data_IF_489231268733
#
_entry.id   IF_489231268733
#
_cell.length_a   1.000
_cell.length_b   1.000
_cell.length_c   1.000
_cell.angle_alpha   90.00
_cell.angle_beta   90.00
_cell.angle_gamma   90.00
#
_symmetry.space_group_name_H-M   'P 1'
#
loop_
_entity.id
_entity.type
_entity.pdbx_description
1 polymer ?
#
# COMPACT_ATOMS: atom_id res chain seq x y z
N UNK A 1 -8.31 -52.93 8.07
CA UNK A 1 -9.50 -51.74 8.41
C UNK A 1 -8.98 -50.81 8.89
N UNK A 2 -8.71 -49.65 8.33
CA UNK A 2 -8.38 -48.24 8.94
C UNK A 2 -10.24 -47.76 8.75
N UNK A 3 -10.03 -46.63 9.61
CA UNK A 3 -11.29 -46.36 9.92
C UNK A 3 -11.09 -44.94 9.28
N UNK A 4 -12.48 -44.73 8.38
CA UNK A 4 -12.44 -43.52 7.35
C UNK A 4 -13.65 -42.48 7.87
N UNK A 5 -13.58 -42.79 9.07
CA UNK A 5 -14.68 -41.40 9.80
C UNK A 5 -14.50 -40.37 10.06
N UNK A 6 -13.11 -39.92 9.59
CA UNK A 6 -12.38 -38.76 10.11
C UNK A 6 -12.43 -37.70 9.09
N UNK A 7 -13.07 -38.05 7.65
CA UNK A 7 -12.73 -37.15 6.37
C UNK A 7 -13.67 -35.73 6.64
N UNK A 8 -14.18 -35.67 8.03
CA UNK A 8 -15.15 -34.67 7.99
C UNK A 8 -14.46 -33.24 8.44
N UNK A 9 -13.92 -33.32 9.05
CA UNK A 9 -13.34 -32.06 10.00
C UNK A 9 -12.13 -31.07 9.72
N UNK A 10 -12.11 -31.15 8.08
CA UNK A 10 -10.96 -30.00 7.47
C UNK A 10 -11.81 -29.14 7.75
N UNK A 11 -11.20 -28.11 8.42
CA UNK A 11 -12.06 -26.83 8.53
C UNK A 11 -11.59 -25.77 6.48
N UNK A 12 -12.41 -25.77 6.48
CA UNK A 12 -12.85 -24.99 4.76
C UNK A 12 -11.92 -23.62 5.35
N UNK A 13 -10.44 -23.24 5.35
CA UNK A 13 -10.15 -21.72 5.50
C UNK A 13 -10.82 -21.11 4.82
N UNK A 14 -11.60 -20.49 5.41
CA UNK A 14 -12.31 -18.92 5.15
C UNK A 14 -11.09 -18.73 3.82
N UNK A 15 -11.92 -17.95 3.00
CA UNK A 15 -11.13 -17.44 1.68
C UNK A 15 -10.93 -15.91 2.51
N UNK A 16 -9.46 -16.19 3.32
CA UNK A 16 -8.89 -14.85 4.08
C UNK A 16 -8.25 -14.04 3.24
N UNK A 17 -9.24 -13.07 2.93
CA UNK A 17 -8.75 -11.86 2.27
C UNK A 17 -7.06 -11.85 2.60
N UNK A 18 -6.05 -12.35 1.86
CA UNK A 18 -5.00 -12.04 2.18
C UNK A 18 -4.37 -10.83 1.66
N UNK A 19 -3.54 -10.14 2.01
CA UNK A 19 -3.65 -8.99 1.84
C UNK A 19 -2.42 -8.92 1.04
N UNK A 20 -2.07 -7.83 0.23
CA UNK A 20 -1.01 -7.62 -1.32
C UNK A 20 -0.33 -6.87 -0.95
N UNK A 21 1.23 -7.18 -0.74
CA UNK A 21 2.71 -6.28 -0.95
C UNK A 21 2.68 -6.35 -2.50
N UNK A 22 2.62 -4.81 -3.04
CA UNK A 22 3.14 -4.74 -4.10
C UNK A 22 4.08 -3.40 -4.81
N UNK A 23 5.27 -3.51 -4.99
CA UNK A 23 6.56 -3.01 -5.06
C UNK A 23 6.32 -2.08 -6.65
N UNK A 24 6.62 -1.41 -6.81
CA UNK A 24 7.05 -0.18 -7.77
C UNK A 24 8.62 0.74 -7.84
N UNK A 25 9.15 -0.10 -8.58
CA UNK A 25 10.72 0.14 -8.31
C UNK A 25 11.22 0.43 -10.09
N UNK A 26 12.58 0.89 -9.55
CA UNK A 26 13.47 1.87 -11.27
C UNK A 26 14.07 3.60 -10.81
N UNK A 27 14.58 3.47 -11.46
CA UNK A 27 15.86 4.63 -11.43
C UNK A 27 14.96 6.02 -11.42
N UNK A 28 15.80 7.04 -10.61
CA UNK A 28 14.63 8.14 -10.79
C UNK A 28 14.33 8.57 -11.77
N UNK A 29 13.38 9.40 -12.09
CA UNK A 29 12.98 9.67 -12.88
C UNK A 29 12.07 9.05 -14.02
N UNK A 30 12.18 7.87 -13.60
CA UNK A 30 11.62 6.22 -14.21
C UNK A 30 10.04 5.99 -14.20
N UNK A 31 9.11 7.15 -13.57
CA UNK A 31 7.91 7.46 -13.56
C UNK A 31 7.15 6.69 -12.03
N UNK A 32 7.99 6.35 -11.23
CA UNK A 32 7.47 5.67 -10.17
C UNK A 32 6.56 6.23 -8.91
N UNK A 33 6.33 7.32 -8.72
CA UNK A 33 5.87 8.58 -8.17
C UNK A 33 4.10 8.61 -9.09
N UNK A 34 4.30 8.81 -10.20
CA UNK A 34 3.42 8.95 -11.86
C UNK A 34 2.73 7.61 -11.31
N UNK A 35 2.64 6.21 -11.64
CA UNK A 35 2.68 5.06 -11.39
C UNK A 35 1.38 4.67 -10.01
N UNK A 36 2.33 5.18 -8.91
CA UNK A 36 1.84 5.32 -7.47
C UNK A 36 0.61 6.45 -7.05
N UNK A 37 0.65 7.32 -7.99
CA UNK A 37 -0.47 8.28 -8.12
C UNK A 37 -1.77 7.67 -8.87
N UNK A 38 -1.61 6.85 -9.83
CA UNK A 38 -2.64 6.33 -11.01
C UNK A 38 -3.17 4.94 -9.83
N UNK A 39 -2.42 4.29 -9.06
CA UNK A 39 -2.74 3.33 -8.20
C UNK A 39 -4.25 4.19 -7.44
N UNK A 40 -3.18 4.83 -6.38
CA UNK A 40 -4.13 5.63 -5.82
C UNK A 40 -5.19 6.60 -6.49
N UNK A 41 -5.64 6.93 -7.05
CA UNK A 41 -6.42 7.48 -8.10
C UNK A 41 -7.69 6.42 -8.04
N UNK A 42 -7.19 5.20 -9.20
CA UNK A 42 -8.26 4.10 -9.01
C UNK A 42 -8.84 3.61 -7.67
N UNK A 43 -8.01 3.67 -6.78
CA UNK A 43 -8.37 3.01 -5.78
C UNK A 43 -9.71 4.32 -4.81
N UNK A 44 -9.56 5.58 -4.89
CA UNK A 44 -10.06 6.42 -4.67
C UNK A 44 -11.34 6.21 -5.69
N UNK A 45 -11.57 5.93 -6.61
CA UNK A 45 -12.69 5.57 -7.41
C UNK A 45 -13.59 4.49 -7.24
N UNK A 46 -12.94 3.84 -7.06
CA UNK A 46 -13.58 2.28 -6.73
C UNK A 46 -14.07 2.54 -4.69
N UNK A 47 -13.84 3.75 -3.99
CA UNK A 47 -14.15 4.38 -2.86
C UNK A 47 -13.18 3.67 -1.12
N UNK A 48 -12.26 2.90 -1.88
CA UNK A 48 -11.30 2.11 -1.38
C UNK A 48 -10.54 3.24 -0.21
N UNK A 49 -10.71 2.91 1.22
CA UNK A 49 -9.88 4.37 1.92
C UNK A 49 -8.56 4.08 1.89
N UNK A 50 -7.90 4.96 1.77
CA UNK A 50 -6.52 4.74 1.40
C UNK A 50 -5.40 6.21 1.90
N UNK A 51 -4.65 5.60 2.59
CA UNK A 51 -3.71 6.60 3.31
C UNK A 51 -2.03 6.41 2.75
N UNK A 52 -1.23 7.63 2.75
CA UNK A 52 -0.36 7.92 2.19
C UNK A 52 0.46 8.11 3.35
N UNK A 53 2.04 7.61 2.97
CA UNK A 53 3.06 7.36 3.84
C UNK A 53 4.30 7.74 3.56
N UNK A 54 4.66 8.76 3.59
CA UNK A 54 5.80 9.15 3.08
C UNK A 54 7.23 9.25 4.48
N UNK A 55 8.57 9.14 3.86
CA UNK A 55 9.74 9.57 4.83
C UNK A 55 10.15 11.01 5.05
N UNK A 56 9.49 11.37 6.80
CA UNK A 56 10.20 12.54 6.72
C UNK A 56 11.13 13.21 5.85
N UNK A 57 12.06 12.90 5.94
CA UNK A 57 13.49 13.12 5.45
C UNK A 57 13.55 13.43 3.69
N UNK A 58 12.15 12.93 3.24
CA UNK A 58 11.95 13.01 1.76
C UNK A 58 11.37 14.74 1.40
N UNK A 59 12.23 15.42 1.33
CA UNK A 59 11.94 17.16 1.03
C UNK A 59 12.26 17.68 -0.28
N UNK A 60 12.80 16.64 -1.40
CA UNK A 60 13.13 17.01 -1.99
C UNK A 60 12.42 17.68 -3.14
N UNK A 61 10.92 17.69 -2.96
CA UNK A 61 9.55 18.30 -3.53
C UNK A 61 8.64 18.85 -2.89
N UNK A 62 8.35 18.24 -1.65
CA UNK A 62 7.40 19.09 -0.72
C UNK A 62 8.00 18.01 0.79
N UNK A 63 7.60 19.07 1.60
CA UNK A 63 7.32 18.67 3.43
C UNK A 63 6.70 17.70 3.40
N UNK A 64 4.73 17.79 2.89
CA UNK A 64 3.89 17.62 3.63
C UNK A 64 3.53 17.03 1.99
N UNK A 65 3.38 16.70 0.84
CA UNK A 65 3.16 16.03 -0.57
C UNK A 65 3.95 14.93 -0.73
N UNK A 66 3.25 14.32 -1.43
CA UNK A 66 3.99 13.38 -2.71
C UNK A 66 4.19 13.94 -4.20
N UNK A 67 4.91 14.28 -4.91
CA UNK A 67 5.11 15.14 -6.05
C UNK A 67 5.16 14.27 -7.03
N UNK A 68 4.76 14.23 -7.99
CA UNK A 68 5.76 13.45 -9.43
C UNK A 68 6.12 14.67 -10.28
N UNK A 69 7.49 14.29 -11.11
CA UNK A 69 7.93 15.30 -11.61
C UNK A 69 6.95 16.25 -12.61
N UNK A 70 5.82 15.44 -12.80
CA UNK A 70 4.74 16.18 -13.86
C UNK A 70 3.61 16.96 -12.86
N UNK A 71 4.05 17.26 -11.59
CA UNK A 71 3.60 18.47 -10.51
C UNK A 71 2.31 17.77 -9.92
N UNK A 72 1.72 16.32 -10.17
CA UNK A 72 0.68 15.98 -9.58
C UNK A 72 1.14 15.84 -8.24
N UNK A 73 0.17 16.04 -7.50
CA UNK A 73 0.20 16.11 -5.92
C UNK A 73 -0.68 15.43 -5.26
N UNK A 74 -0.30 14.44 -4.19
CA UNK A 74 -1.11 14.00 -3.03
C UNK A 74 -0.25 14.22 -1.86
N UNK A 75 -1.62 14.74 -0.86
CA UNK A 75 -1.29 14.94 0.55
C UNK A 75 -0.76 13.48 0.97
N UNK A 76 0.15 13.74 2.28
CA UNK A 76 0.81 12.88 2.61
C UNK A 76 1.10 12.90 3.97
N UNK A 77 1.05 11.84 5.18
CA UNK A 77 1.51 12.07 6.07
C UNK A 77 3.30 11.42 6.24
N UNK A 78 3.79 12.36 6.54
CA UNK A 78 5.54 12.01 6.66
C UNK A 78 5.66 11.32 8.09
N UNK A 79 6.49 10.59 8.13
CA UNK A 79 7.02 9.61 9.03
C UNK A 79 8.26 9.20 9.33
N UNK A 80 8.80 9.51 10.76
CA UNK A 80 10.17 9.11 11.00
C UNK A 80 10.87 8.23 11.04
N UNK A 81 9.55 6.87 11.63
CA UNK A 81 10.19 5.71 11.49
C UNK A 81 9.37 5.02 11.22
N UNK A 82 9.05 3.34 10.50
CA UNK A 82 8.26 2.65 9.22
C UNK A 82 7.75 1.97 10.62
N UNK A 83 7.93 2.01 12.24
CA UNK A 83 6.73 1.81 13.01
C UNK A 83 5.77 2.35 13.27
N UNK A 84 5.97 3.63 12.97
CA UNK A 84 4.88 5.64 12.89
C UNK A 84 3.64 4.76 11.91
N UNK A 85 3.74 3.92 10.95
CA UNK A 85 3.09 3.59 9.88
C UNK A 85 2.21 2.50 10.68
N UNK A 86 1.95 1.89 11.66
CA UNK A 86 1.54 1.06 12.39
C UNK A 86 0.51 1.73 13.58
N UNK A 87 1.41 2.91 13.88
CA UNK A 87 0.29 3.76 14.93
C UNK A 87 -0.03 4.79 14.32
N UNK A 88 -0.63 5.25 12.59
CA UNK A 88 -1.28 5.91 12.21
C UNK A 88 -2.43 5.59 11.89
N UNK A 89 -2.27 4.38 11.45
CA UNK A 89 -3.71 3.46 11.20
C UNK A 89 -4.72 2.94 11.73
#
# INVERSE_FOLDING_TARGET
MYDDSNFHDIPRRDSQQVGRLEVICGSMFSGKTEELLRRLRRAKFAKQQVEIFKPAMDTRYSAAEVVSHDRNTILSTPVEHSSNILLLS
#
